data_IF_410487938193
#
_entry.id   IF_410487938193
#
_cell.length_a   1.000
_cell.length_b   1.000
_cell.length_c   1.000
_cell.angle_alpha   90.00
_cell.angle_beta   90.00
_cell.angle_gamma   90.00
#
_symmetry.space_group_name_H-M   'P 1'
#
loop_
_entity.id
_entity.type
_entity.pdbx_description
1 polymer ?
#
# COMPACT_ATOMS: atom_id res chain seq x y z
N UNK A 1 -33.13 20.11 -3.59
CA UNK A 1 -31.47 20.29 -3.82
C UNK A 1 -31.22 20.88 -2.72
N UNK A 2 -31.88 21.79 -2.15
CA UNK A 2 -31.34 22.51 -0.55
C UNK A 2 -31.22 22.25 0.25
N UNK A 3 -31.87 20.93 0.55
CA UNK A 3 -32.10 20.07 1.82
C UNK A 3 -30.50 19.38 1.94
N UNK A 4 -30.26 18.67 0.75
CA UNK A 4 -29.11 17.90 0.68
C UNK A 4 -27.75 18.96 1.61
N UNK A 5 -27.67 20.28 0.80
CA UNK A 5 -26.22 20.52 1.26
C UNK A 5 -26.69 20.68 2.80
N UNK A 6 -27.91 21.51 3.48
CA UNK A 6 -27.79 21.60 4.70
C UNK A 6 -27.39 20.72 5.46
N UNK A 7 -28.29 19.30 5.37
CA UNK A 7 -28.28 17.77 5.89
C UNK A 7 -26.25 17.75 5.99
N UNK A 8 -25.44 18.04 4.84
CA UNK A 8 -24.31 17.66 4.48
C UNK A 8 -23.53 19.00 5.55
N UNK A 9 -24.11 20.23 5.85
CA UNK A 9 -23.46 20.97 6.88
C UNK A 9 -23.53 20.82 7.99
N UNK A 10 -24.72 20.62 8.25
CA UNK A 10 -25.09 19.93 10.02
C UNK A 10 -24.30 18.62 10.05
N UNK A 11 -23.78 17.77 9.58
CA UNK A 11 -23.13 16.72 9.60
C UNK A 11 -21.49 17.29 9.64
N UNK A 12 -20.83 17.92 8.62
CA UNK A 12 -19.70 18.32 8.91
C UNK A 12 -19.47 19.21 10.18
N UNK A 13 -20.59 19.77 10.64
CA UNK A 13 -20.43 21.03 11.96
C UNK A 13 -20.22 19.94 13.05
N UNK A 14 -20.84 19.02 13.16
CA UNK A 14 -20.83 17.99 14.14
C UNK A 14 -20.09 17.05 14.23
N UNK A 15 -19.03 16.79 13.08
CA UNK A 15 -17.94 15.87 13.17
C UNK A 15 -17.03 16.80 14.14
N UNK A 16 -16.84 17.98 13.41
CA UNK A 16 -16.14 18.80 14.00
C UNK A 16 -16.12 19.03 14.96
N UNK A 17 -17.43 19.49 16.03
CA UNK A 17 -17.38 19.44 17.58
C UNK A 17 -17.14 18.23 18.23
N UNK A 18 -17.61 17.02 17.68
CA UNK A 18 -17.17 15.80 18.04
C UNK A 18 -15.67 15.35 18.27
N UNK A 19 -14.71 16.16 17.56
CA UNK A 19 -13.76 16.00 17.04
C UNK A 19 -13.03 16.46 18.63
N UNK A 20 -13.55 18.12 18.51
CA UNK A 20 -12.93 18.84 19.42
C UNK A 20 -13.27 18.26 21.05
N UNK A 21 -14.27 17.77 20.83
CA UNK A 21 -14.69 17.38 22.38
C UNK A 21 -13.51 15.83 22.77
N UNK A 22 -13.76 15.07 21.34
CA UNK A 22 -12.13 13.96 21.83
C UNK A 22 -11.26 14.35 22.11
N UNK A 23 -10.51 14.91 21.24
CA UNK A 23 -8.99 16.10 21.71
C UNK A 23 -9.45 15.95 23.20
N UNK A 24 -10.31 17.79 23.62
CA UNK A 24 -10.78 17.42 24.80
C UNK A 24 -10.15 16.48 26.19
N UNK A 25 -11.16 15.11 26.06
CA UNK A 25 -10.94 13.86 26.60
C UNK A 25 -9.56 13.49 26.40
N UNK A 26 -8.90 13.35 25.48
CA UNK A 26 -7.46 12.78 25.38
C UNK A 26 -6.63 13.62 26.17
N UNK A 27 -6.22 14.94 25.94
CA UNK A 27 -5.79 15.80 26.32
C UNK A 27 -5.62 15.82 28.24
N UNK A 28 -7.32 15.47 29.07
CA UNK A 28 -7.40 15.28 30.01
C UNK A 28 -7.13 13.72 30.63
N UNK A 29 -7.11 13.17 29.88
CA UNK A 29 -6.99 11.57 30.33
C UNK A 29 -5.38 11.63 29.96
N UNK A 30 -4.59 11.99 29.19
CA UNK A 30 -2.98 12.14 28.87
C UNK A 30 -2.56 12.93 30.25
N UNK A 31 -2.71 13.76 30.73
CA UNK A 31 -2.81 14.63 32.25
C UNK A 31 -2.54 13.81 33.04
N UNK A 32 -3.87 13.11 33.37
CA UNK A 32 -4.52 12.28 34.56
C UNK A 32 -3.25 11.53 34.95
N UNK A 33 -2.83 10.20 33.25
CA UNK A 33 -2.01 9.29 33.39
C UNK A 33 -0.59 9.37 33.41
N UNK A 34 -0.23 10.52 33.03
CA UNK A 34 1.45 10.65 32.85
C UNK A 34 1.63 12.32 32.98
N UNK A 35 0.60 12.98 33.72
CA UNK A 35 1.56 14.12 34.13
C UNK A 35 1.76 15.11 33.44
N UNK A 36 2.07 15.14 32.07
CA UNK A 36 2.41 16.13 31.11
C UNK A 36 1.34 16.59 30.20
N UNK A 37 1.13 17.78 30.18
CA UNK A 37 0.14 18.43 29.41
C UNK A 37 0.63 18.77 28.00
N UNK A 38 -0.14 17.78 27.12
CA UNK A 38 0.20 17.57 25.54
C UNK A 38 -0.98 18.60 24.98
N UNK A 39 -0.35 20.05 24.23
CA UNK A 39 -1.20 20.48 23.15
C UNK A 39 -0.95 19.97 21.93
N UNK A 40 -2.45 19.33 22.12
CA UNK A 40 -3.15 19.08 20.79
C UNK A 40 -3.74 20.25 19.70
N UNK A 41 -2.85 20.70 18.57
CA UNK A 41 -3.89 21.59 17.64
C UNK A 41 -5.05 21.04 17.46
N UNK A 42 -6.30 21.49 17.84
CA UNK A 42 -7.36 20.86 17.57
C UNK A 42 -8.04 21.73 16.18
N UNK A 43 -7.14 22.99 15.45
CA UNK A 43 -7.68 23.94 14.46
C UNK A 43 -7.07 22.58 13.14
N UNK A 44 -6.14 21.91 13.05
CA UNK A 44 -5.94 20.90 11.51
C UNK A 44 -6.57 20.86 11.10
N UNK A 45 -7.36 21.74 9.59
CA UNK A 45 -7.94 21.13 8.56
C UNK A 45 -7.22 20.02 8.10
N UNK A 46 -7.90 19.11 8.48
CA UNK A 46 -7.56 17.88 7.84
C UNK A 46 -8.24 17.61 6.44
N UNK A 47 -7.69 18.02 5.70
CA UNK A 47 -9.03 17.46 4.31
C UNK A 47 -9.37 16.23 4.41
N UNK A 48 -10.36 16.43 3.82
CA UNK A 48 -11.12 14.78 4.00
C UNK A 48 -10.23 13.47 3.37
N UNK A 49 -9.77 13.84 2.51
CA UNK A 49 -8.66 12.74 1.90
C UNK A 49 -7.84 12.52 3.09
N UNK A 50 -7.58 12.99 3.76
CA UNK A 50 -6.39 12.27 5.18
C UNK A 50 -7.19 11.64 6.37
N UNK A 51 -8.60 11.92 5.88
CA UNK A 51 -9.67 11.13 7.09
C UNK A 51 -9.86 9.45 6.31
N UNK A 52 -9.97 9.45 5.01
CA UNK A 52 -10.06 8.07 4.76
C UNK A 52 -8.57 7.30 4.53
N UNK A 53 -7.82 8.14 4.48
CA UNK A 53 -6.07 7.65 4.95
C UNK A 53 -5.30 7.10 6.25
N UNK A 54 -5.52 7.94 7.34
CA UNK A 54 -6.12 7.47 8.70
C UNK A 54 -6.82 6.46 9.45
N UNK A 55 -7.57 6.48 8.75
CA UNK A 55 -8.83 5.42 8.99
C UNK A 55 -8.47 4.04 8.56
N UNK A 56 -7.89 3.89 7.05
CA UNK A 56 -6.97 3.02 6.26
C UNK A 56 -6.07 2.12 7.77
N UNK A 57 -5.18 3.55 7.60
CA UNK A 57 -3.66 3.46 8.56
C UNK A 57 -4.00 2.74 10.13
N UNK A 58 -4.85 3.20 10.64
CA UNK A 58 -5.45 2.60 12.04
C UNK A 58 -6.21 1.42 11.88
N UNK A 59 -6.40 1.01 11.06
CA UNK A 59 -6.78 -0.60 10.91
C UNK A 59 -5.65 -1.19 9.76
N UNK A 60 -4.84 -1.00 9.41
CA UNK A 60 -3.77 -1.36 9.15
C UNK A 60 -2.69 -1.70 9.41
N UNK A 61 -2.23 -0.60 11.06
CA UNK A 61 -1.15 -0.66 12.24
C UNK A 61 -2.35 -1.23 13.05
N UNK A 62 -2.10 -2.39 13.24
CA UNK A 62 -2.81 -3.94 14.31
C UNK A 62 -1.44 -3.82 14.92
N UNK A 63 -0.66 -2.09 15.56
CA UNK A 63 -0.25 -2.12 16.80
C UNK A 63 -1.17 -1.88 18.47
N UNK A 64 -1.98 -3.47 18.34
CA UNK A 64 -2.34 -3.91 19.51
C UNK A 64 -0.73 -3.91 19.98
N UNK A 65 -0.78 -2.92 21.05
CA UNK A 65 0.28 -3.46 22.21
C UNK A 65 -0.37 -4.63 22.85
N UNK A 66 0.52 -5.62 22.45
CA UNK A 66 0.44 -7.06 23.39
C UNK A 66 1.36 -7.00 24.44
N UNK A 67 0.44 -6.05 25.94
CA UNK A 67 0.50 -5.86 27.49
C UNK A 67 0.81 -7.58 27.34
N UNK A 68 2.43 -8.19 27.20
CA UNK A 68 2.28 -9.50 28.07
C UNK A 68 2.15 -9.38 29.20
N UNK A 69 0.99 -10.08 29.60
CA UNK A 69 0.98 -9.56 30.61
C UNK A 69 1.41 -10.72 31.72
N UNK A 70 2.48 -10.38 31.75
CA UNK A 70 3.72 -11.14 32.83
C UNK A 70 3.30 -10.09 34.29
N UNK A 71 3.32 -10.63 34.89
CA UNK A 71 3.37 -9.75 36.66
C UNK A 71 2.43 -9.01 37.08
N UNK A 72 0.74 -10.36 37.27
CA UNK A 72 0.43 -10.08 38.04
C UNK A 72 0.21 -11.22 39.32
N UNK A 73 0.72 -10.48 40.23
CA UNK A 73 0.94 -11.42 41.72
C UNK A 73 0.02 -12.76 41.69
N UNK A 74 0.96 -14.06 41.99
CA UNK A 74 0.18 -15.55 42.28
C UNK A 74 -0.39 -16.09 43.16
N UNK A 75 -1.21 -14.53 43.93
CA UNK A 75 -2.13 -15.11 44.90
C UNK A 75 -3.84 -14.80 44.80
N UNK A 76 -4.04 -14.79 43.63
CA UNK A 76 -5.53 -14.98 43.80
C UNK A 76 -6.15 -15.92 43.40
N UNK A 77 -7.16 -17.08 43.92
CA UNK A 77 -7.93 -18.09 43.94
C UNK A 77 -7.88 -18.65 43.57
N UNK A 78 -7.45 -19.95 43.88
CA UNK A 78 -7.59 -21.34 43.08
C UNK A 78 -8.70 -21.24 42.01
N UNK A 79 -8.13 -21.18 40.86
CA UNK A 79 -9.00 -21.59 39.79
C UNK A 79 -9.41 -23.00 39.31
N UNK A 80 -11.06 -23.52 39.58
CA UNK A 80 -11.20 -24.69 39.45
C UNK A 80 -10.49 -25.62 38.63
N UNK A 81 -9.96 -26.68 38.09
CA UNK A 81 -9.21 -27.13 36.97
C UNK A 81 -10.37 -27.23 35.40
N UNK A 82 -9.33 -27.06 34.82
CA UNK A 82 -10.58 -26.72 33.30
C UNK A 82 -10.84 -27.78 33.18
N UNK A 83 -12.42 -27.66 33.05
CA UNK A 83 -13.75 -28.58 32.41
C UNK A 83 -12.72 -29.35 31.00
N UNK A 84 -13.31 -30.77 31.14
CA UNK A 84 -12.90 -31.56 30.47
C UNK A 84 -13.62 -31.69 28.72
N UNK A 85 -12.61 -31.82 27.54
CA UNK A 85 -13.21 -31.26 25.96
C UNK A 85 -14.23 -32.23 26.14
N UNK A 86 -15.06 -33.12 27.26
CA UNK A 86 -16.09 -34.07 26.78
C UNK A 86 -17.71 -33.53 27.63
N UNK A 87 -17.04 -32.38 28.74
CA UNK A 87 -17.93 -31.61 28.91
C UNK A 87 -18.20 -30.05 28.47
N UNK A 88 -17.45 -29.73 27.74
CA UNK A 88 -17.81 -28.46 26.56
C UNK A 88 -18.87 -28.86 25.64
N UNK A 89 -19.48 -27.52 26.00
CA UNK A 89 -20.83 -28.05 24.46
C UNK A 89 -20.05 -27.85 23.53
N UNK A 90 -19.97 -28.47 21.97
CA UNK A 90 -19.68 -27.97 20.57
C UNK A 90 -19.94 -27.05 20.28
N UNK A 91 -18.70 -26.50 20.08
CA UNK A 91 -18.90 -25.06 19.53
C UNK A 91 -19.82 -24.75 18.32
N UNK A 92 -21.08 -23.92 18.84
CA UNK A 92 -21.94 -23.78 17.23
C UNK A 92 -21.22 -23.49 15.82
N UNK A 93 -21.90 -24.40 15.12
CA UNK A 93 -20.97 -23.71 13.78
C UNK A 93 -21.68 -22.94 13.43
N UNK A 94 -21.09 -22.39 12.03
CA UNK A 94 -21.01 -20.93 11.94
C UNK A 94 -22.02 -20.56 11.11
N UNK A 95 -22.72 -21.59 10.84
CA UNK A 95 -24.07 -21.49 9.71
C UNK A 95 -25.01 -21.07 10.72
N UNK A 96 -24.75 -21.66 12.32
CA UNK A 96 -25.89 -21.42 13.50
C UNK A 96 -25.84 -20.09 13.50
N UNK A 97 -24.77 -19.28 13.60
CA UNK A 97 -24.27 -17.99 14.04
C UNK A 97 -24.30 -16.97 13.11
N UNK A 98 -24.17 -17.13 11.93
CA UNK A 98 -23.83 -16.03 11.25
C UNK A 98 -24.92 -16.20 9.69
N UNK A 99 -26.06 -17.55 9.46
CA UNK A 99 -26.83 -18.19 8.44
C UNK A 99 -26.41 -18.40 7.56
N UNK A 100 -26.93 -18.48 6.70
CA UNK A 100 -26.83 -18.97 5.09
C UNK A 100 -25.68 -17.90 4.58
N UNK A 101 -25.63 -16.23 5.18
CA UNK A 101 -25.25 -15.30 4.50
C UNK A 101 -23.55 -15.65 4.69
N UNK A 102 -23.57 -16.29 5.21
CA UNK A 102 -21.47 -16.24 5.43
C UNK A 102 -20.98 -17.03 4.67
N UNK A 103 -21.53 -17.89 3.63
CA UNK A 103 -21.44 -18.94 3.15
C UNK A 103 -21.30 -17.89 1.74
N UNK A 104 -22.07 -17.04 1.40
CA UNK A 104 -22.48 -16.82 0.49
C UNK A 104 -21.33 -15.45 0.56
N UNK A 105 -20.65 -14.60 1.53
CA UNK A 105 -20.00 -13.99 1.81
C UNK A 105 -18.34 -14.18 1.58
N UNK A 106 -18.15 -15.79 2.13
CA UNK A 106 -17.03 -16.27 1.90
C UNK A 106 -16.87 -16.48 0.25
N UNK A 107 -17.65 -16.67 -0.07
CA UNK A 107 -17.47 -17.08 -1.84
C UNK A 107 -17.44 -15.74 -2.31
N UNK A 108 -17.86 -14.42 -2.18
CA UNK A 108 -17.81 -13.47 -2.41
C UNK A 108 -16.31 -12.97 -1.96
N UNK A 109 -15.78 -13.31 -1.05
CA UNK A 109 -14.40 -12.78 -0.55
C UNK A 109 -12.97 -13.83 -1.51
N UNK A 110 -13.34 -14.78 -1.70
CA UNK A 110 -12.36 -15.83 -2.95
C UNK A 110 -12.53 -15.46 -3.89
N UNK A 111 -14.15 -14.94 -4.32
CA UNK A 111 -14.14 -14.67 -5.58
C UNK A 111 -13.28 -12.94 -6.15
N UNK A 112 -12.94 -12.15 -5.11
CA UNK A 112 -12.52 -11.13 -4.81
C UNK A 112 -11.27 -11.28 -4.99
N UNK A 113 -10.44 -11.77 -4.10
CA UNK A 113 -9.26 -12.46 -4.06
C UNK A 113 -8.65 -12.89 -5.31
N UNK A 114 -9.36 -13.54 -6.03
CA UNK A 114 -8.89 -14.34 -7.45
C UNK A 114 -9.05 -13.14 -8.32
N UNK A 115 -9.94 -12.75 -8.31
CA UNK A 115 -9.70 -11.21 -9.50
C UNK A 115 -8.73 -10.64 -8.94
N UNK A 116 -8.57 -10.22 -8.01
CA UNK A 116 -7.19 -9.44 -7.82
C UNK A 116 -5.87 -9.68 -8.04
N UNK A 117 -6.04 -11.64 -7.62
CA UNK A 117 -4.72 -12.24 -8.41
C UNK A 117 -4.45 -12.15 -9.72
N UNK A 118 -5.59 -12.61 -10.64
CA UNK A 118 -5.50 -11.83 -11.70
C UNK A 118 -4.97 -10.79 -13.04
N UNK A 119 -5.41 -9.93 -11.89
CA UNK A 119 -5.13 -8.51 -11.96
C UNK A 119 -3.91 -8.29 -11.62
N UNK A 120 -3.05 -8.45 -10.69
CA UNK A 120 -1.57 -8.37 -10.05
C UNK A 120 -0.62 -9.53 -11.27
N UNK A 121 -1.11 -10.58 -12.19
CA UNK A 121 -0.67 -11.22 -12.81
C UNK A 121 -0.45 -10.65 -14.31
N UNK A 122 -1.61 -10.18 -14.60
CA UNK A 122 -1.82 -9.63 -15.76
C UNK A 122 -0.83 -8.04 -15.38
N UNK A 123 -0.94 -7.37 -14.70
CA UNK A 123 0.35 -6.26 -15.01
C UNK A 123 1.51 -6.32 -14.41
N UNK A 124 1.72 -7.37 -14.03
CA UNK A 124 3.17 -8.06 -13.89
C UNK A 124 4.10 -8.36 -15.52
N UNK A 125 2.75 -9.02 -16.08
CA UNK A 125 3.06 -9.75 -17.52
C UNK A 125 3.28 -8.39 -18.61
N UNK A 126 2.55 -7.12 -18.41
CA UNK A 126 2.44 -5.84 -19.11
C UNK A 126 3.65 -5.20 -18.51
N UNK A 127 4.08 -4.86 -17.18
CA UNK A 127 5.55 -4.86 -16.77
C UNK A 127 6.49 -5.05 -17.58
N UNK A 128 6.92 -6.40 -17.19
CA UNK A 128 7.50 -7.21 -18.20
C UNK A 128 8.05 -6.98 -19.78
N UNK A 129 6.40 -7.04 -20.20
CA UNK A 129 6.56 -7.14 -21.88
C UNK A 129 6.70 -5.39 -22.26
N UNK A 130 6.50 -4.63 -21.24
CA UNK A 130 7.01 -3.09 -21.66
C UNK A 130 8.69 -3.03 -21.35
N UNK A 131 8.86 -3.30 -20.69
CA UNK A 131 10.56 -3.72 -20.28
C UNK A 131 11.39 -4.12 -21.16
N UNK A 132 10.64 -5.44 -21.88
CA UNK A 132 11.35 -6.10 -22.64
C UNK A 132 11.66 -5.15 -24.23
N UNK A 133 10.25 -4.62 -24.28
CA UNK A 133 10.37 -3.64 -25.97
C UNK A 133 11.12 -2.03 -25.39
N UNK A 134 11.55 -1.75 -24.19
CA UNK A 134 12.22 -0.87 -23.84
C UNK A 134 13.45 -1.48 -24.39
N UNK A 135 13.73 -2.35 -23.72
CA UNK A 135 15.43 -3.34 -23.68
C UNK A 135 15.94 -3.15 -25.65
N UNK A 136 14.55 -4.03 -26.07
CA UNK A 136 14.81 -4.66 -27.59
C UNK A 136 15.07 -3.03 -28.38
N UNK A 137 14.26 -2.25 -27.83
CA UNK A 137 14.41 -0.93 -28.98
C UNK A 137 15.44 -0.22 -28.29
N UNK A 138 16.41 -0.33 -27.24
CA UNK A 138 17.57 0.53 -26.86
C UNK A 138 18.75 -0.44 -27.51
N UNK A 139 18.91 -1.84 -27.61
CA UNK A 139 19.66 -2.78 -28.15
C UNK A 139 19.76 -2.13 -29.92
N UNK A 140 18.66 -2.43 -30.37
CA UNK A 140 18.13 -1.89 -32.11
C UNK A 140 19.27 -0.26 -32.14
N UNK A 141 19.00 0.67 -31.39
CA UNK A 141 19.83 2.05 -31.20
C UNK A 141 21.14 1.72 -31.09
N UNK A 142 21.73 1.11 -30.31
CA UNK A 142 23.16 0.70 -30.39
C UNK A 142 23.40 -0.44 -31.50
N UNK A 143 22.54 -0.93 -31.71
CA UNK A 143 23.75 -1.41 -33.16
C UNK A 143 23.40 -0.78 -34.27
N UNK A 144 22.28 0.10 -34.57
CA UNK A 144 21.83 0.73 -35.92
C UNK A 144 23.28 2.09 -35.55
N UNK A 145 23.57 2.42 -34.34
CA UNK A 145 24.84 2.77 -34.08
C UNK A 145 26.30 2.43 -34.38
N UNK A 146 26.41 1.69 -33.84
CA UNK A 146 27.71 0.37 -34.47
C UNK A 146 27.75 0.57 -35.74
N UNK A 147 26.78 0.34 -36.51
CA UNK A 147 26.67 -0.02 -37.51
C UNK A 147 26.88 1.28 -38.30
N UNK A 148 26.63 2.24 -38.33
CA UNK A 148 26.66 3.29 -38.63
C UNK A 148 28.01 3.76 -38.67
N UNK A 149 28.61 3.81 -37.21
CA UNK A 149 30.19 3.87 -36.99
C UNK A 149 31.22 2.62 -37.82
N UNK A 150 30.63 1.79 -37.58
CA UNK A 150 31.58 1.06 -38.57
C UNK A 150 31.79 1.44 -40.73
N UNK A 151 30.75 1.66 -40.57
CA UNK A 151 30.79 2.28 -42.61
C UNK A 151 31.50 3.98 -42.35
N UNK A 152 31.07 4.23 -41.51
CA UNK A 152 31.94 6.10 -41.33
C UNK A 152 33.48 5.08 -41.49
N UNK A 153 33.86 4.40 -40.73
CA UNK A 153 35.18 3.84 -40.46
C UNK A 153 35.76 3.61 -41.64
N UNK A 154 35.22 3.23 -42.24
CA UNK A 154 35.00 2.02 -43.45
C UNK A 154 35.59 3.13 -45.13
N UNK A 155 34.39 3.96 -44.87
CA UNK A 155 34.57 5.40 -45.85
C UNK A 155 35.54 5.75 -45.51
N UNK A 156 36.07 6.09 -44.21
CA UNK A 156 37.24 6.82 -43.65
C UNK A 156 38.50 6.48 -44.38
N UNK A 157 38.65 5.19 -44.10
CA UNK A 157 39.77 4.06 -44.50
C UNK A 157 39.91 4.08 -46.04
N UNK A 158 39.10 4.11 -46.53
CA UNK A 158 39.17 4.15 -48.32
C UNK A 158 39.01 5.48 -48.82
N UNK A 159 38.41 6.51 -48.19
CA UNK A 159 38.91 8.12 -48.79
C UNK A 159 40.55 8.19 -48.14
N UNK A 160 41.09 7.75 -47.22
CA UNK A 160 42.21 7.82 -47.09
C UNK A 160 43.65 6.96 -47.63
N UNK A 161 43.21 6.05 -48.20
CA UNK A 161 44.03 5.20 -48.86
C UNK A 161 43.71 5.54 -50.38
N UNK A 162 42.85 6.15 -50.91
CA UNK A 162 42.94 6.44 -52.40
C UNK A 162 43.20 8.14 -52.35
N UNK A 163 43.11 8.58 -51.13
CA UNK A 163 44.09 9.92 -51.26
C UNK A 163 45.37 10.36 -51.23
N UNK A 164 45.86 8.98 -51.04
CA UNK A 164 47.36 8.59 -50.46
C UNK A 164 47.90 8.07 -52.02
N UNK A 165 47.43 7.23 -52.58
CA UNK A 165 47.83 6.85 -53.87
C UNK A 165 47.81 8.25 -54.68
N UNK A 166 47.03 9.12 -54.97
CA UNK A 166 46.85 10.05 -55.96
C UNK A 166 48.21 11.20 -55.28
N UNK A 167 48.55 11.14 -54.41
CA UNK A 167 49.42 12.28 -53.99
C UNK A 167 50.90 11.94 -54.62
N UNK A 168 51.14 10.52 -54.78
CA UNK A 168 52.62 9.84 -55.34
C UNK A 168 52.24 9.90 -56.73
N UNK A 169 51.56 9.63 -57.28
CA UNK A 169 51.38 9.74 -58.58
C UNK A 169 51.31 11.20 -59.53
N UNK A 170 51.44 12.41 -58.65
CA UNK A 170 51.49 14.10 -59.14
C UNK A 170 52.67 14.05 -58.72
N UNK A 171 53.77 13.17 -57.89
CA UNK A 171 55.03 14.06 -57.69
C UNK A 171 55.98 13.31 -58.51
N UNK A 172 56.16 12.56 -59.52
CA UNK A 172 56.50 11.60 -60.56
C UNK A 172 56.67 12.26 -61.62
#
# INVERSE_FOLDING_TARGET
>A
MKDLHEVNERVKNKTLELRRERVRLIQEKVKELWGTEIELDSTLRFQDQDLEQIAKAAVSEGDVIRVDGDELDAERAGTPPPLSDEELAPLPSNTVIFGKMYDDYQKQLDDLSKQHQEEMEQFMREQESNTKKINDNLQDKLMARRQRRARMKVEETEKNSSGSIIVILKIS
#
